data_IF_851790566121
#
_entry.id   IF_851790566121
#
_cell.length_a   1.000
_cell.length_b   1.000
_cell.length_c   1.000
_cell.angle_alpha   90.00
_cell.angle_beta   90.00
_cell.angle_gamma   90.00
#
_symmetry.space_group_name_H-M   'P 1'
#
loop_
_entity.id
_entity.type
_entity.pdbx_description
1 polymer ?
#
# COMPACT_ATOMS: atom_id res chain seq x y z
N UNK A 1 -8.87 -7.23 -10.68
CA UNK A 1 -7.50 -7.01 -11.06
C UNK A 1 -7.70 -5.60 -9.79
N UNK A 2 -7.02 -5.85 -8.83
CA UNK A 2 -6.70 -4.17 -7.80
C UNK A 2 -6.29 -3.17 -8.82
N UNK A 3 -6.91 -1.70 -8.63
CA UNK A 3 -5.99 -0.89 -9.05
C UNK A 3 -6.29 0.58 -8.28
N UNK A 4 -5.61 1.67 -8.74
CA UNK A 4 -5.27 2.48 -7.62
C UNK A 4 -6.45 3.55 -7.71
N UNK A 5 -7.91 3.06 -8.44
CA UNK A 5 -9.04 3.73 -7.51
C UNK A 5 -9.37 2.97 -6.41
N UNK A 6 -9.88 1.63 -6.82
CA UNK A 6 -10.07 0.58 -5.79
C UNK A 6 -9.03 0.67 -4.10
N UNK A 7 -7.65 0.96 -4.25
CA UNK A 7 -6.93 0.89 -3.08
C UNK A 7 -7.18 2.05 -2.74
N UNK A 8 -7.34 3.36 -3.37
CA UNK A 8 -7.38 5.09 -2.62
C UNK A 8 -9.33 5.12 -2.10
N UNK A 9 -9.84 4.08 -2.40
CA UNK A 9 -11.49 4.23 -1.84
C UNK A 9 -11.49 3.28 -0.75
N UNK A 10 -10.68 2.22 -0.82
CA UNK A 10 -10.41 0.94 0.61
C UNK A 10 -9.90 2.09 1.51
N UNK A 11 -8.99 2.56 0.97
CA UNK A 11 -7.30 3.42 2.08
C UNK A 11 -7.80 4.73 2.82
N UNK A 12 -8.66 5.49 1.88
CA UNK A 12 -9.14 6.90 2.18
C UNK A 12 -10.57 6.98 2.52
N UNK A 13 -11.62 6.19 2.15
CA UNK A 13 -12.71 6.22 2.01
C UNK A 13 -13.08 5.36 2.98
N UNK A 14 -13.01 3.72 3.33
CA UNK A 14 -13.02 3.06 3.75
C UNK A 14 -12.18 3.04 5.34
N UNK A 15 -11.07 3.67 4.88
CA UNK A 15 -10.04 3.20 6.37
C UNK A 15 -10.06 1.67 6.80
N UNK A 16 -10.15 0.96 5.43
CA UNK A 16 -9.54 -0.55 5.45
C UNK A 16 -7.77 -0.50 5.30
N UNK A 17 -7.17 -1.31 6.78
CA UNK A 17 -5.91 -2.27 6.08
C UNK A 17 -5.80 -3.19 5.07
N UNK A 18 -5.03 -2.91 3.89
CA UNK A 18 -4.60 -3.84 3.31
C UNK A 18 -3.67 -4.22 3.38
N UNK A 19 -3.66 -5.52 3.24
CA UNK A 19 -2.63 -7.25 3.22
C UNK A 19 -2.35 -7.47 2.13
N UNK A 20 -0.93 -7.73 1.58
CA UNK A 20 -1.17 -8.90 0.46
C UNK A 20 0.32 -9.62 0.55
N UNK A 21 0.34 -10.57 0.04
CA UNK A 21 1.69 -11.62 -0.10
C UNK A 21 2.38 -11.24 -1.27
N UNK A 22 4.18 -11.09 -1.50
CA UNK A 22 4.41 -11.16 -2.87
C UNK A 22 5.52 -12.22 -2.42
N UNK A 23 6.40 -12.72 -3.66
CA UNK A 23 7.76 -13.22 -3.42
C UNK A 23 8.41 -12.98 -2.49
N UNK A 24 8.61 -11.48 -2.24
CA UNK A 24 9.59 -11.08 -1.30
C UNK A 24 9.22 -10.55 0.42
N UNK A 25 7.78 -11.46 0.47
CA UNK A 25 7.62 -11.18 1.61
C UNK A 25 6.32 -10.28 2.10
N UNK A 26 5.04 -10.32 2.90
CA UNK A 26 4.15 -9.38 3.63
C UNK A 26 4.61 -7.98 3.36
N UNK A 27 3.22 -7.88 2.89
CA UNK A 27 2.88 -6.22 2.77
C UNK A 27 1.83 -5.53 3.67
N UNK A 28 2.40 -4.29 4.04
CA UNK A 28 0.71 -3.85 5.13
C UNK A 28 0.74 -2.51 4.90
N UNK A 29 -0.50 -1.99 4.30
CA UNK A 29 -0.77 -0.32 4.51
C UNK A 29 -1.89 -0.16 5.50
N UNK A 30 -1.98 0.79 6.09
CA UNK A 30 -3.21 1.47 7.02
C UNK A 30 -3.48 2.56 7.31
N UNK A 31 -4.18 3.09 7.45
CA UNK A 31 -4.84 4.85 7.13
C UNK A 31 -4.63 4.52 8.43
N UNK A 32 -3.50 5.90 9.49
CA UNK A 32 -3.82 6.09 10.52
C UNK A 32 -4.28 7.25 11.03
N UNK A 33 -5.27 8.01 9.99
CA UNK A 33 -6.79 8.65 10.84
C UNK A 33 -6.47 9.96 11.20
N UNK A 34 -5.70 10.59 10.21
CA UNK A 34 -5.20 12.07 10.74
C UNK A 34 -3.85 12.15 11.13
N UNK A 35 -2.73 10.65 10.96
CA UNK A 35 -1.77 10.79 11.71
C UNK A 35 -0.91 10.05 9.93
N UNK A 36 -1.52 10.33 9.09
CA UNK A 36 -1.21 9.82 7.52
C UNK A 36 -1.04 8.20 7.82
N UNK A 37 -0.23 7.53 6.78
CA UNK A 37 -0.31 6.87 6.19
C UNK A 37 0.92 5.36 6.43
N UNK A 38 0.44 4.43 7.25
CA UNK A 38 1.78 3.41 7.61
C UNK A 38 1.78 2.62 6.58
N UNK A 39 2.82 2.49 5.81
CA UNK A 39 3.49 1.25 5.13
C UNK A 39 4.39 0.59 5.68
N UNK A 40 4.15 -0.89 5.27
CA UNK A 40 5.34 -1.67 6.00
C UNK A 40 5.41 -2.59 4.75
N UNK A 41 6.64 -3.36 4.45
CA UNK A 41 7.68 -3.98 3.17
C UNK A 41 8.99 -4.90 3.86
N UNK A 42 8.74 -5.93 3.42
CA UNK A 42 10.57 -5.90 3.37
C UNK A 42 11.59 -5.33 3.18
N UNK A 43 11.40 -3.89 2.28
CA UNK A 43 12.29 -3.45 1.77
C UNK A 43 12.00 -1.96 2.53
N UNK A 44 10.79 -1.64 2.75
CA UNK A 44 11.08 0.02 4.03
C UNK A 44 9.69 -0.53 4.78
N UNK A 45 9.60 0.41 5.68
CA UNK A 45 8.97 0.61 6.95
C UNK A 45 8.76 1.95 7.27
N UNK A 46 7.39 2.94 7.05
CA UNK A 46 7.89 4.57 7.33
C UNK A 46 6.27 4.65 7.13
N UNK A 47 6.41 5.89 7.91
CA UNK A 47 4.87 6.76 7.89
C UNK A 47 4.80 7.51 6.59
N UNK A 48 3.89 8.46 6.04
CA UNK A 48 3.77 8.75 4.43
C UNK A 48 2.32 9.24 4.98
N UNK A 49 2.13 11.00 4.25
CA UNK A 49 0.91 11.75 4.09
C UNK A 49 0.00 11.09 3.35
N UNK A 50 0.09 10.40 2.71
CA UNK A 50 -1.44 10.30 1.52
C UNK A 50 -1.22 9.02 1.19
N UNK A 51 -2.62 8.25 0.31
CA UNK A 51 -2.34 7.41 -0.30
C UNK A 51 -1.45 7.22 -1.39
N UNK A 52 -1.49 8.51 -2.28
CA UNK A 52 -0.44 8.39 -3.44
C UNK A 52 0.61 8.35 -2.85
N UNK A 53 1.47 8.73 -1.62
CA UNK A 53 2.73 8.76 -1.11
C UNK A 53 2.51 7.64 -0.80
N UNK A 54 2.21 6.85 -0.62
CA UNK A 54 2.03 5.36 -0.28
C UNK A 54 2.20 4.35 -1.71
N UNK A 55 1.74 4.86 -2.48
CA UNK A 55 1.67 4.15 -3.97
C UNK A 55 3.29 4.32 -4.65
N UNK A 56 3.66 5.65 -4.65
CA UNK A 56 5.32 6.09 -5.29
C UNK A 56 6.57 5.47 -4.01
N UNK A 57 6.33 5.39 -2.25
CA UNK A 57 7.16 5.34 -1.21
C UNK A 57 7.32 4.07 -0.84
N UNK A 58 6.22 2.90 -0.85
CA UNK A 58 6.23 1.62 -0.95
C UNK A 58 6.61 0.43 -1.86
N UNK A 59 8.03 0.10 -1.91
CA UNK A 59 9.01 -0.69 -2.52
C UNK A 59 7.88 -1.98 -3.00
N UNK A 60 7.55 -2.77 -3.89
CA UNK A 60 6.92 -3.88 -3.86
C UNK A 60 7.58 -4.77 -4.80
N UNK A 61 8.64 -5.38 -4.49
CA UNK A 61 9.80 -6.17 -5.52
C UNK A 61 10.63 -5.49 -6.11
N UNK A 62 10.88 -4.26 -5.42
CA UNK A 62 12.12 -3.28 -5.89
C UNK A 62 11.29 -2.41 -6.73
N UNK A 63 9.89 -2.30 -6.72
CA UNK A 63 9.28 -1.38 -7.31
C UNK A 63 8.23 -0.05 -6.77
N UNK A 64 8.20 0.91 -7.14
CA UNK A 64 7.05 1.73 -6.13
C UNK A 64 5.69 0.60 -6.90
N UNK A 65 4.96 0.85 -5.75
CA UNK A 65 3.24 -0.15 -5.74
C UNK A 65 3.12 0.14 -6.91
N UNK A 66 2.85 1.80 -7.07
CA UNK A 66 1.93 2.21 -8.25
C UNK A 66 1.74 1.69 -9.57
N UNK A 67 3.27 0.91 -10.10
CA UNK A 67 4.09 0.39 -10.93
C UNK A 67 3.66 -1.42 -10.87
N UNK A 68 3.35 -1.35 -9.27
CA UNK A 68 2.61 -2.68 -8.98
C UNK A 68 1.55 -3.44 -8.92
N UNK A 69 0.79 -2.32 -9.21
CA UNK A 69 -1.11 -2.49 -8.83
C UNK A 69 -1.34 -4.08 -9.43
N UNK A 70 -0.94 -4.35 -10.59
CA UNK A 70 -1.68 -5.34 -11.75
C UNK A 70 -1.08 -6.64 -11.12
N UNK A 71 -0.22 -6.81 -10.13
CA UNK A 71 0.45 -8.01 -9.55
C UNK A 71 -0.28 -8.11 -8.20
N UNK A 72 -0.67 -7.08 -7.84
CA UNK A 72 -0.96 -7.21 -6.07
C UNK A 72 -2.19 -7.73 -6.34
N UNK A 73 -2.59 -8.55 -5.32
CA UNK A 73 -3.82 -9.62 -5.35
C UNK A 73 -4.07 -9.23 -3.57
N UNK A 74 -4.94 -8.61 -3.62
CA UNK A 74 -4.76 -7.87 -1.93
C UNK A 74 -5.94 -9.20 -0.95
N UNK A 75 -5.63 -9.42 0.25
CA UNK A 75 -6.36 -10.28 1.16
C UNK A 75 -7.72 -9.68 1.44
#
# INVERSE_FOLDING_TARGET
MYNIKGFKDDLDVRHMEITFDMPDGHYFISDSLGDGVLIYGPNNDERVQTSDDALDKLLVMGRPMREMMQAIDPD
#
